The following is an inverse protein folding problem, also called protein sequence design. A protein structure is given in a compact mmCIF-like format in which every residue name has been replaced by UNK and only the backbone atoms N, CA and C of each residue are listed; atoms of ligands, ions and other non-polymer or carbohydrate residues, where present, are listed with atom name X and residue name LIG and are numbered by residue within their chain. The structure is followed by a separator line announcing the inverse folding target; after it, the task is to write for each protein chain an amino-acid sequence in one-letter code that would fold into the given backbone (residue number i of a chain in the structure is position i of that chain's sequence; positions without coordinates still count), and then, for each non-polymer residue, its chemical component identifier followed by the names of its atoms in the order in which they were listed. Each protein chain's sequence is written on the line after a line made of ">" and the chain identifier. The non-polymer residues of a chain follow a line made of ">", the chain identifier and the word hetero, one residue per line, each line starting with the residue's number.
data_IF_829908925968
#
_entry.id   IF_829908925968
#
_cell.length_a   1.000
_cell.length_b   1.000
_cell.length_c   1.000
_cell.angle_alpha   90.00
_cell.angle_beta   90.00
_cell.angle_gamma   90.00
#
_symmetry.space_group_name_H-M   'P 1'
#
loop_
_entity.id
_entity.type
_entity.pdbx_description
1 polymer ?
#
# COMPACT_ATOMS: atom_id res chain seq x y z
N UNK A 1 14.33 4.19 -18.15
CA UNK A 1 15.24 5.19 -17.23
C UNK A 1 14.04 6.04 -17.01
N UNK A 2 12.83 6.10 -17.42
CA UNK A 2 11.82 6.96 -16.74
C UNK A 2 11.22 6.66 -15.63
N UNK A 3 11.49 5.81 -14.75
CA UNK A 3 10.50 5.80 -13.28
C UNK A 3 10.79 6.15 -12.23
N UNK A 4 11.58 7.36 -12.14
CA UNK A 4 12.01 7.98 -11.04
C UNK A 4 11.72 9.63 -11.10
N UNK A 5 11.63 9.57 -12.24
CA UNK A 5 10.94 11.01 -12.38
C UNK A 5 9.74 11.75 -12.14
N UNK A 6 8.81 10.28 -12.52
CA UNK A 6 7.36 10.80 -12.02
C UNK A 6 7.08 10.81 -10.59
N UNK A 7 7.68 9.76 -9.76
CA UNK A 7 7.69 9.74 -8.22
C UNK A 7 8.01 11.09 -7.81
N UNK A 8 8.92 11.63 -8.26
CA UNK A 8 9.71 12.96 -8.00
C UNK A 8 9.07 14.05 -8.62
N UNK A 9 8.31 14.22 -9.65
CA UNK A 9 7.20 15.59 -10.00
C UNK A 9 6.17 15.13 -9.18
N UNK A 10 5.66 14.18 -8.58
CA UNK A 10 4.51 14.35 -8.26
C UNK A 10 4.41 14.08 -6.78
N UNK A 11 5.30 13.56 -5.87
CA UNK A 11 5.50 13.93 -4.61
C UNK A 11 5.99 14.62 -4.00
N UNK A 12 6.92 15.36 -4.85
CA UNK A 12 7.83 16.53 -4.70
C UNK A 12 9.45 15.88 -4.05
N UNK A 13 10.74 16.49 -4.05
CA UNK A 13 11.80 16.89 -3.62
C UNK A 13 11.99 15.91 -2.83
N UNK A 14 11.38 16.53 -1.55
CA UNK A 14 11.71 16.05 -0.08
C UNK A 14 10.58 14.92 0.56
N UNK A 15 10.16 14.33 0.08
CA UNK A 15 9.50 12.85 -0.07
C UNK A 15 10.38 11.67 0.23
N UNK A 16 10.91 11.30 1.44
CA UNK A 16 11.46 10.89 2.42
C UNK A 16 11.52 8.95 1.84
N UNK A 17 10.66 8.68 1.26
CA UNK A 17 10.51 7.05 0.87
C UNK A 17 10.32 6.77 -0.40
N UNK A 18 10.50 7.90 -1.27
CA UNK A 18 10.57 7.89 -2.47
C UNK A 18 11.05 6.72 -3.29
N UNK A 19 12.87 6.22 -2.87
CA UNK A 19 13.17 5.04 -3.36
C UNK A 19 12.29 3.50 -3.01
N UNK A 20 11.25 3.75 -2.33
CA UNK A 20 10.50 2.40 -1.55
C UNK A 20 9.38 1.94 -2.50
N UNK A 21 8.78 2.79 -3.27
CA UNK A 21 7.53 2.03 -4.24
C UNK A 21 8.20 2.56 -5.67
N UNK A 22 7.92 1.58 -6.72
CA UNK A 22 7.64 1.63 -7.68
C UNK A 22 6.33 2.17 -8.29
N UNK A 23 7.30 3.41 -9.50
CA UNK A 23 5.91 4.35 -9.95
C UNK A 23 4.58 3.47 -10.43
N UNK A 24 4.86 2.25 -11.06
CA UNK A 24 3.50 1.56 -11.04
C UNK A 24 2.64 1.45 -9.75
N UNK A 25 3.40 1.06 -8.38
CA UNK A 25 2.63 1.33 -7.16
C UNK A 25 1.86 2.66 -6.84
N UNK A 26 2.54 3.87 -7.17
CA UNK A 26 1.86 4.74 -7.02
C UNK A 26 0.74 5.33 -8.19
N UNK A 27 0.99 4.90 -9.44
CA UNK A 27 -0.50 4.66 -10.16
C UNK A 27 -1.45 3.79 -9.51
N UNK A 28 -1.20 3.15 -8.99
CA UNK A 28 -2.21 2.19 -8.49
C UNK A 28 -2.90 2.68 -7.48
N UNK A 29 -2.04 3.32 -6.14
CA UNK A 29 -2.94 4.12 -5.42
C UNK A 29 -3.72 5.33 -5.65
N UNK A 30 -3.32 6.14 -6.57
CA UNK A 30 -3.94 6.99 -7.70
C UNK A 30 -5.10 6.53 -7.99
N UNK A 31 -5.52 5.67 -8.76
CA UNK A 31 -6.56 4.63 -9.17
C UNK A 31 -7.25 3.98 -7.72
N UNK A 32 -7.04 3.91 -6.69
CA UNK A 32 -7.85 3.27 -5.69
C UNK A 32 -9.19 4.24 -5.32
N UNK A 33 -10.10 3.74 -4.83
CA UNK A 33 -11.04 4.66 -4.46
C UNK A 33 -10.92 5.21 -2.91
N UNK A 34 -11.16 6.70 -3.15
CA UNK A 34 -10.95 7.97 -2.05
C UNK A 34 -9.64 8.11 -2.05
N UNK A 35 -8.97 7.85 -3.22
CA UNK A 35 -7.36 8.83 -3.43
C UNK A 35 -8.22 10.28 -3.99
N UNK A 36 -8.56 11.44 -3.57
CA UNK A 36 -9.15 12.29 -3.40
C UNK A 36 -7.73 13.68 -4.39
N UNK A 37 -6.82 13.79 -3.91
CA UNK A 37 -5.38 14.52 -4.25
C UNK A 37 -4.34 14.00 -3.52
N UNK A 38 -3.54 15.03 -3.85
CA UNK A 38 -2.19 14.87 -3.39
C UNK A 38 -1.82 14.27 -2.00
N UNK A 39 -2.81 14.71 -1.16
CA UNK A 39 -2.48 15.03 0.85
C UNK A 39 -3.26 13.00 0.75
N UNK A 40 -3.87 12.51 0.27
CA UNK A 40 -4.41 11.02 0.27
C UNK A 40 -2.76 9.99 -0.19
N UNK A 41 -3.08 10.65 -1.78
CA UNK A 41 -2.21 9.85 -2.21
C UNK A 41 -0.72 9.36 -1.47
N UNK A 42 0.03 10.83 -0.76
CA UNK A 42 0.98 10.94 0.09
C UNK A 42 0.99 10.07 1.33
N UNK A 43 -0.01 10.59 2.06
CA UNK A 43 -0.44 9.30 3.36
C UNK A 43 -0.40 7.81 2.83
N UNK A 44 -1.40 7.53 1.97
CA UNK A 44 -1.41 5.99 1.65
C UNK A 44 0.08 5.57 0.76
N UNK A 45 0.93 6.22 -0.07
CA UNK A 45 2.12 5.63 -0.41
C UNK A 45 3.09 5.78 0.91
N UNK A 46 2.99 6.80 2.12
CA UNK A 46 3.60 6.73 3.20
C UNK A 46 3.37 5.36 4.34
N UNK A 47 2.41 5.03 4.00
CA UNK A 47 1.76 3.54 4.71
C UNK A 47 2.10 2.58 4.39
N UNK A 48 2.04 2.90 2.66
CA UNK A 48 2.31 1.50 1.37
C UNK A 48 4.04 1.18 1.58
N UNK A 49 4.60 2.15 1.64
CA UNK A 49 5.99 2.08 2.38
C UNK A 49 6.35 1.73 3.32
N UNK A 50 5.66 1.77 4.67
CA UNK A 50 5.76 1.05 6.06
C UNK A 50 5.39 0.03 5.82
N UNK A 51 4.97 -0.64 4.93
CA UNK A 51 3.98 -2.02 4.98
C UNK A 51 5.80 -2.84 4.48
N UNK A 52 6.24 -2.42 3.38
CA UNK A 52 6.74 -3.16 2.21
C UNK A 52 8.05 -3.10 3.11
N UNK A 53 8.78 -1.98 3.56
CA UNK A 53 9.71 -1.76 4.51
C UNK A 53 9.68 -2.80 5.75
N UNK A 54 8.63 -2.87 6.81
CA UNK A 54 8.63 -4.15 7.61
C UNK A 54 8.46 -5.75 7.04
N UNK A 55 8.06 -5.77 6.15
CA UNK A 55 8.40 -7.14 5.19
C UNK A 55 9.39 -7.63 4.85
N UNK A 56 9.93 -6.43 4.24
CA UNK A 56 11.79 -6.60 3.73
C UNK A 56 12.67 -7.05 4.57
N UNK A 57 12.45 -6.21 6.09
CA UNK A 57 12.82 -6.90 7.50
C UNK A 57 12.67 -8.11 7.72
N UNK A 58 11.80 -8.55 7.49
CA UNK A 58 10.77 -9.82 7.76
C UNK A 58 9.82 -9.51 9.04
N UNK A 59 9.29 -8.06 9.61
CA UNK A 59 8.47 -8.03 10.79
C UNK A 59 6.88 -7.63 9.57
N UNK A 60 6.24 -7.06 10.81
CA UNK A 60 5.29 -6.50 10.49
C UNK A 60 4.99 -5.08 10.95
N UNK A 61 4.53 -4.19 10.16
CA UNK A 61 4.66 -2.64 11.15
C UNK A 61 3.24 -2.55 12.02
N UNK A 62 3.41 -1.68 12.95
CA UNK A 62 3.25 -1.48 14.03
C UNK A 62 1.75 -0.33 13.42
N UNK A 63 0.39 -1.16 13.45
CA UNK A 63 -0.62 -1.19 12.92
C UNK A 63 -1.29 0.59 12.94
N UNK A 64 -0.74 0.92 14.75
CA UNK A 64 -1.69 2.17 15.34
C UNK A 64 -0.20 3.38 14.58
N UNK A 65 0.56 3.04 13.70
CA UNK A 65 1.08 4.10 13.15
C UNK A 65 0.76 4.47 11.38
N UNK A 66 -0.21 3.28 11.35
CA UNK A 66 -0.72 2.81 9.71
C UNK A 66 -2.10 3.76 10.12
N UNK A 67 -2.15 5.05 9.23
CA UNK A 67 -3.29 6.16 8.58
C UNK A 67 -3.98 5.37 7.28
N UNK A 68 -3.56 4.41 6.91
CA UNK A 68 -4.24 3.46 5.88
C UNK A 68 -2.86 2.17 5.18
N UNK A 69 -3.83 0.80 4.82
CA UNK A 69 -5.54 0.82 4.64
C UNK A 69 -6.28 1.03 5.91
N UNK A 70 -7.66 1.43 6.09
CA UNK A 70 -8.49 1.60 6.94
C UNK A 70 -8.31 0.19 7.87
N UNK A 71 -9.04 0.54 9.04
CA UNK A 71 -9.96 -0.82 9.67
C UNK A 71 -11.21 -1.29 9.19
N UNK A 72 -11.62 -2.48 8.87
CA UNK A 72 -10.78 -3.74 9.49
C UNK A 72 -9.70 -4.24 8.73
N UNK A 73 -9.39 -3.76 7.64
CA UNK A 73 -8.45 -4.12 6.45
C UNK A 73 -6.63 -4.55 6.81
N UNK A 74 -7.00 -3.42 7.75
CA UNK A 74 -4.87 -3.47 7.88
C UNK A 74 -4.45 -4.68 8.97
N UNK A 75 -5.71 -4.89 9.84
CA UNK A 75 -5.91 -5.61 11.15
C UNK A 75 -5.57 -6.99 10.79
N UNK A 76 -7.02 -7.28 9.71
CA UNK A 76 -7.05 -8.70 9.25
C UNK A 76 -6.27 -9.19 7.73
N UNK A 77 -5.55 -8.10 7.13
CA UNK A 77 -4.73 -7.79 6.60
C UNK A 77 -3.53 -8.77 7.48
N UNK A 78 -2.84 -8.14 8.17
CA UNK A 78 -1.35 -7.96 9.00
C UNK A 78 -1.81 -9.63 9.86
N UNK A 79 -2.79 -10.06 10.41
CA UNK A 79 -3.44 -11.09 10.91
C UNK A 79 -3.07 -12.44 10.06
N UNK A 80 -3.43 -12.46 8.78
CA UNK A 80 -3.10 -13.27 7.66
C UNK A 80 -1.70 -13.48 7.14
N UNK A 81 -1.18 -12.14 7.04
CA UNK A 81 0.71 -12.30 6.89
C UNK A 81 1.13 -13.07 7.93
N UNK A 82 0.86 -12.68 9.06
CA UNK A 82 1.55 -13.49 10.15
C UNK A 82 1.14 -15.53 10.02
N UNK A 83 -0.18 -15.34 10.35
CA UNK A 83 -0.48 -16.88 9.61
C UNK A 83 -0.08 -17.93 8.37
N UNK A 84 0.42 -17.09 7.64
CA UNK A 84 0.96 -17.65 6.17
C UNK A 84 2.66 -17.40 6.60
N UNK A 85 3.36 -17.23 7.60
CA UNK A 85 4.51 -16.62 8.16
C UNK A 85 5.50 -15.47 6.79
N UNK A 86 4.30 -15.15 6.21
CA UNK A 86 5.19 -13.90 5.61
C UNK A 86 5.87 -12.79 5.42
N UNK A 87 5.63 -12.36 6.96
CA UNK A 87 7.33 -11.76 7.62
C UNK A 87 8.53 -12.17 7.05
N UNK A 88 8.69 -13.65 7.48
CA UNK A 88 9.69 -14.36 7.57
C UNK A 88 10.18 -14.45 5.84
N UNK A 89 9.13 -15.24 5.41
CA UNK A 89 8.85 -15.35 4.09
C UNK A 89 9.66 -13.97 2.63
N UNK A 90 8.90 -13.25 3.25
CA UNK A 90 9.47 -12.21 2.07
C UNK A 90 10.93 -11.65 2.84
N UNK A 91 11.30 -11.57 3.45
CA UNK A 91 12.92 -11.33 3.54
C UNK A 91 13.76 -12.15 3.24
N UNK A 92 12.89 -13.51 3.21
CA UNK A 92 14.08 -14.74 2.62
C UNK A 92 14.03 -14.37 1.00
N UNK A 93 12.68 -14.24 0.59
CA UNK A 93 12.71 -13.97 -0.95
C UNK A 93 12.04 -12.67 -1.10
N UNK A 94 13.19 -11.24 -1.32
CA UNK A 94 12.67 -10.33 -1.59
C UNK A 94 11.73 -9.95 -2.91
N UNK A 95 12.29 -11.01 -4.14
CA UNK A 95 11.55 -10.85 -5.34
C UNK A 95 10.26 -10.81 -5.41
N UNK A 96 9.35 -11.59 -4.07
CA UNK A 96 8.17 -12.20 -3.67
C UNK A 96 7.48 -10.61 -3.21
N UNK A 97 7.75 -10.04 -2.53
CA UNK A 97 7.87 -8.90 -1.67
C UNK A 97 6.68 -7.92 -2.67
N UNK A 98 7.18 -7.53 -3.72
CA UNK A 98 6.78 -6.34 -4.87
C UNK A 98 5.17 -7.23 -5.22
N UNK A 99 5.35 -8.30 -5.36
CA UNK A 99 3.58 -9.21 -5.64
C UNK A 99 3.00 -9.40 -4.86
N UNK A 100 3.49 -9.42 -3.76
CA UNK A 100 2.22 -8.93 -2.26
C UNK A 100 1.83 -8.01 -2.08
N UNK A 101 2.77 -7.14 -2.10
CA UNK A 101 2.10 -5.72 -2.36
C UNK A 101 1.55 -5.24 -3.00
N UNK A 102 1.37 -5.47 -4.39
CA UNK A 102 0.48 -5.13 -5.11
C UNK A 102 -0.53 -6.20 -5.06
N UNK A 103 -0.93 -7.59 -4.88
CA UNK A 103 -1.75 -8.02 -4.50
C UNK A 103 -2.53 -7.35 -3.08
N UNK A 104 -2.12 -6.88 -1.79
CA UNK A 104 -2.57 -5.81 -0.97
C UNK A 104 -3.23 -4.56 -1.49
N UNK A 105 -2.80 -3.80 -3.04
CA UNK A 105 -3.48 -2.94 -3.40
C UNK A 105 -4.61 -3.63 -4.18
N UNK A 106 -4.48 -4.27 -5.17
CA UNK A 106 -5.80 -5.24 -5.21
C UNK A 106 -6.52 -5.54 -4.63
N UNK A 107 -6.50 -6.04 -3.40
CA UNK A 107 -8.14 -6.31 -2.11
C UNK A 107 -8.23 -5.07 -2.28
N UNK A 108 -7.33 -4.37 -1.98
CA UNK A 108 -8.15 -2.80 -1.49
C UNK A 108 -8.98 -2.25 -2.67
N UNK A 109 -8.47 -2.56 -4.03
CA UNK A 109 -9.58 -1.70 -5.18
C UNK A 109 -10.48 -2.45 -4.97
N UNK A 110 -11.01 -3.68 -5.33
CA UNK A 110 -11.41 -4.35 -5.13
C UNK A 110 -13.00 -3.95 -3.88
N UNK A 111 -12.39 -4.29 -2.67
CA UNK A 111 -12.78 -4.26 -1.62
C UNK A 111 -13.57 -2.80 -1.67
N UNK A 112 -13.00 -1.70 -1.63
CA UNK A 112 -13.26 0.14 -2.10
C UNK A 112 -14.41 0.07 -2.98
N UNK A 113 -14.59 -0.49 -4.09
CA UNK A 113 -15.39 -0.16 -4.85
C UNK A 113 -16.58 -1.27 -4.43
N UNK A 114 -16.42 -2.59 -3.63
CA UNK A 114 -17.79 -2.96 -3.39
C UNK A 114 -18.45 -1.59 -2.04
N UNK A 115 -17.57 -0.98 -1.32
CA UNK A 115 -18.14 -0.17 -0.76
C UNK A 115 -18.98 1.08 -1.23
N UNK A 116 -17.87 1.48 -2.41
CA UNK A 116 -18.47 2.73 -2.98
C UNK A 116 -19.87 2.07 -4.16
N UNK A 117 -20.28 1.19 -4.46
CA UNK A 117 -21.25 0.83 -5.21
C UNK A 117 -22.12 0.01 -4.30
N UNK A 118 -22.37 -0.17 -3.13
CA UNK A 118 -22.91 -0.34 -2.05
C UNK A 118 -23.76 1.04 -1.69
N UNK A 119 -22.61 2.08 -1.91
CA UNK A 119 -23.45 3.36 -1.40
C UNK A 119 -24.54 3.92 -2.97
N UNK A 120 -24.22 3.56 -4.08
CA UNK A 120 -24.85 4.02 -5.22
C UNK A 120 -26.27 2.92 -5.23
N UNK A 121 -26.26 2.20 -5.16
CA UNK A 121 -27.38 1.05 -5.30
C UNK A 121 -28.44 1.18 -4.32
N UNK A 122 -28.44 1.71 -3.48
CA UNK A 122 -29.01 1.66 -1.80
C UNK A 122 -29.75 2.70 -1.48
N UNK A 123 -29.98 3.51 -2.82
CA UNK A 123 -31.13 4.93 -2.87
C UNK A 123 -32.34 4.67 -3.51
#
# INVERSE_FOLDING_TARGET
>A
MEGKQFSRELLGRNWSNQARLSDAMLQSIMELPGTQGMADLRSRADSLATWKMALQKGSLPRLSELTWPQDPFKAKFAAALMNLEMPRFTRRYPAVLDTLIKQMLDLVQVLGWEVVGRQFNGG
#
